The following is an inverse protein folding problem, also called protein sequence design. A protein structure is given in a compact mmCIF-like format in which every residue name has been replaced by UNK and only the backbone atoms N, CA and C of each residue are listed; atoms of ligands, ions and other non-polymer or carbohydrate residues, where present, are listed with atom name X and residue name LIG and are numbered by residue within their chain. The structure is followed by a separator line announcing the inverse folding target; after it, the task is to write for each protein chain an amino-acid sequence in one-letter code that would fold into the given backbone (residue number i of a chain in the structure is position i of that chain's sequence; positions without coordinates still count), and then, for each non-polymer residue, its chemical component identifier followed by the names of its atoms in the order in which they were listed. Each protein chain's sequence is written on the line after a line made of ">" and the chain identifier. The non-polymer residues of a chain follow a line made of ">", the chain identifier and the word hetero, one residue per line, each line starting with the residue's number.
data_IF_315743285443
#
_entry.id   IF_315743285443
#
_cell.length_a   1.000
_cell.length_b   1.000
_cell.length_c   1.000
_cell.angle_alpha   90.00
_cell.angle_beta   90.00
_cell.angle_gamma   90.00
#
_symmetry.space_group_name_H-M   'P 1'
#
loop_
_entity.id
_entity.type
_entity.pdbx_description
1 polymer ?
#
# COMPACT_ATOMS: atom_id res chain seq x y z
N UNK A 1 4.01 -15.47 -30.58
CA UNK A 1 3.52 -15.70 -29.22
C UNK A 1 3.00 -13.93 -28.66
N UNK A 2 1.94 -14.12 -27.86
CA UNK A 2 0.96 -12.88 -27.22
C UNK A 2 2.10 -13.06 -26.04
N UNK A 3 2.44 -11.69 -25.81
CA UNK A 3 3.01 -11.85 -24.36
C UNK A 3 1.97 -11.28 -23.63
N UNK A 4 1.74 -11.75 -22.52
CA UNK A 4 0.63 -10.65 -21.88
C UNK A 4 1.50 -9.85 -20.89
N UNK A 5 1.01 -8.70 -21.70
CA UNK A 5 1.47 -7.38 -20.82
C UNK A 5 0.47 -7.21 -19.57
N UNK A 6 0.85 -7.53 -18.31
CA UNK A 6 0.06 -7.36 -17.27
C UNK A 6 0.27 -5.66 -16.78
N UNK A 7 1.23 -4.94 -17.67
CA UNK A 7 1.31 -3.52 -17.88
C UNK A 7 1.97 -3.01 -16.31
N UNK A 8 1.72 -2.03 -15.29
CA UNK A 8 2.43 -1.75 -13.97
C UNK A 8 1.90 -2.66 -12.92
N UNK A 9 2.36 -3.58 -12.44
CA UNK A 9 2.11 -3.54 -11.00
C UNK A 9 2.86 -2.97 -9.81
N UNK A 10 2.13 -2.54 -8.55
CA UNK A 10 1.67 -1.39 -7.98
C UNK A 10 1.73 -2.44 -6.42
N UNK A 11 3.37 -2.67 -5.96
CA UNK A 11 3.36 -2.73 -4.20
C UNK A 11 3.00 -2.11 -2.91
N UNK A 12 1.87 -2.23 -2.80
CA UNK A 12 1.60 -0.92 -1.40
C UNK A 12 1.65 -1.15 0.21
N UNK A 13 2.95 -0.87 0.75
CA UNK A 13 2.60 -1.39 2.29
C UNK A 13 1.36 -0.72 2.97
N UNK A 14 1.25 -1.29 3.93
CA UNK A 14 0.18 -0.66 5.21
C UNK A 14 0.72 0.73 6.16
N UNK A 15 1.59 -0.04 6.89
CA UNK A 15 1.76 0.48 8.34
C UNK A 15 2.80 1.97 7.75
N UNK A 16 2.04 2.92 7.99
CA UNK A 16 2.60 4.21 7.59
C UNK A 16 3.06 4.57 5.93
N UNK A 17 2.11 4.13 5.52
CA UNK A 17 2.06 4.45 4.09
C UNK A 17 0.73 4.19 3.83
N UNK A 18 -0.15 3.37 3.47
CA UNK A 18 -1.77 3.78 3.58
C UNK A 18 -2.57 4.43 4.51
N UNK A 19 -2.02 3.94 5.78
CA UNK A 19 -2.54 4.19 6.81
C UNK A 19 -1.70 4.61 8.30
N UNK A 20 -1.39 6.05 8.36
CA UNK A 20 -0.21 6.62 9.62
C UNK A 20 -1.05 6.34 10.67
N UNK A 21 -0.13 6.00 11.86
CA UNK A 21 -0.41 5.94 13.05
C UNK A 21 -0.54 7.04 13.80
N UNK A 22 0.28 7.91 13.45
CA UNK A 22 0.00 9.46 13.80
C UNK A 22 -0.13 10.51 12.96
N UNK A 23 -0.58 11.31 13.34
CA UNK A 23 -1.19 12.51 12.69
C UNK A 23 -0.15 13.52 11.90
N UNK A 24 0.02 13.28 10.49
CA UNK A 24 0.82 13.41 9.53
C UNK A 24 0.46 15.19 9.87
N UNK A 25 1.57 16.08 9.74
CA UNK A 25 1.85 17.54 9.53
C UNK A 25 0.78 17.81 8.25
N UNK A 26 1.77 17.29 7.22
CA UNK A 26 1.60 17.82 5.43
C UNK A 26 0.42 17.34 4.85
N UNK A 27 -0.67 16.55 5.72
CA UNK A 27 -1.73 16.09 4.65
C UNK A 27 -2.89 17.01 4.99
N UNK A 28 -3.16 17.53 3.49
CA UNK A 28 -4.80 17.77 4.13
C UNK A 28 -5.85 16.91 4.40
N UNK A 29 -6.93 16.84 4.85
CA UNK A 29 -7.74 16.36 4.53
C UNK A 29 -8.04 15.06 5.69
N UNK A 30 -7.57 15.05 6.44
CA UNK A 30 -7.14 14.08 7.53
C UNK A 30 -8.35 13.26 7.84
N UNK A 31 -8.34 11.70 7.75
CA UNK A 31 -9.87 10.72 7.90
C UNK A 31 -9.03 9.84 9.09
N UNK A 32 -10.13 9.76 10.37
CA UNK A 32 -9.93 8.84 11.28
C UNK A 32 -10.71 7.44 10.57
N UNK A 33 -10.22 6.05 10.86
CA UNK A 33 -10.95 5.28 10.17
C UNK A 33 -10.76 4.39 11.18
N UNK A 34 -11.31 3.51 11.61
CA UNK A 34 -11.67 2.37 12.36
C UNK A 34 -11.30 0.96 11.94
N UNK A 35 -10.06 0.35 12.06
CA UNK A 35 -10.40 -1.14 11.75
C UNK A 35 -10.19 -2.18 12.19
N UNK A 36 -11.24 -3.11 11.71
CA UNK A 36 -11.24 -4.51 12.35
C UNK A 36 -10.71 -5.63 12.16
N UNK A 37 -10.10 -6.38 12.89
CA UNK A 37 -8.92 -7.56 12.16
C UNK A 37 -9.62 -8.80 12.89
N UNK A 38 -10.13 -8.99 12.48
CA UNK A 38 -10.66 -10.46 13.47
C UNK A 38 -11.24 -10.02 14.67
N UNK A 39 -11.58 -9.00 15.07
CA UNK A 39 -12.52 -8.39 16.19
C UNK A 39 -11.32 -7.93 17.26
N UNK A 40 -9.97 -7.69 16.20
CA UNK A 40 -9.09 -6.87 17.47
C UNK A 40 -9.30 -5.18 16.39
N UNK A 41 -9.60 -4.53 17.40
CA UNK A 41 -9.90 -3.01 16.74
C UNK A 41 -8.88 -2.05 17.33
N UNK A 42 -8.74 -1.46 15.71
CA UNK A 42 -7.41 -0.28 15.92
C UNK A 42 -7.80 1.05 15.28
N UNK A 43 -7.24 1.91 15.52
CA UNK A 43 -7.85 3.61 14.83
C UNK A 43 -6.78 3.99 14.37
N UNK A 44 -6.77 4.46 12.79
CA UNK A 44 -5.43 5.29 12.26
C UNK A 44 -5.84 6.14 11.44
N UNK A 45 -5.08 7.04 10.89
CA UNK A 45 -5.28 8.10 10.10
C UNK A 45 -5.10 7.50 8.87
N UNK A 46 -6.02 7.82 7.80
CA UNK A 46 -5.98 7.29 6.21
C UNK A 46 -4.91 8.68 6.02
N UNK A 47 -4.25 7.74 4.61
CA UNK A 47 -3.35 8.81 4.08
C UNK A 47 -4.20 8.54 2.66
N UNK A 48 -4.68 9.56 2.58
CA UNK A 48 -5.70 10.17 1.82
C UNK A 48 -5.45 9.74 0.11
N UNK A 49 -3.89 11.07 0.02
CA UNK A 49 -3.75 10.84 -0.72
C UNK A 49 -2.70 9.29 -1.76
N UNK A 50 -2.96 8.87 -1.22
CA UNK A 50 -2.19 7.34 -0.94
C UNK A 50 -3.47 6.16 -1.76
N UNK A 51 -4.37 6.81 -1.06
CA UNK A 51 -5.82 5.88 -1.56
C UNK A 51 -6.08 6.66 -2.63
N UNK A 52 -6.09 7.48 -2.91
CA UNK A 52 -6.90 8.22 -4.00
C UNK A 52 -6.52 7.93 -5.09
N UNK A 53 -4.53 7.88 -4.74
CA UNK A 53 -3.52 7.21 -5.94
C UNK A 53 -3.22 6.08 -5.97
N UNK A 54 -3.93 5.16 -5.48
CA UNK A 54 -4.09 3.47 -5.52
C UNK A 54 -5.30 3.03 -6.36
N UNK A 55 -6.47 4.29 -6.10
CA UNK A 55 -7.26 4.00 -7.19
C UNK A 55 -7.02 4.59 -8.59
N UNK A 56 -6.58 5.74 -8.54
CA UNK A 56 -6.08 5.90 -10.32
C UNK A 56 -4.93 4.87 -10.59
N UNK A 57 -3.87 4.17 -10.23
CA UNK A 57 -3.43 3.45 -10.57
C UNK A 57 -4.19 2.58 -11.33
N UNK A 58 -5.01 1.45 -10.52
CA UNK A 58 -6.32 0.69 -10.90
C UNK A 58 -6.90 1.38 -12.03
N UNK A 59 -7.40 2.38 -12.47
CA UNK A 59 -8.17 3.13 -13.37
C UNK A 59 -7.21 3.32 -14.30
N UNK A 60 -6.34 3.19 -14.33
CA UNK A 60 -5.37 3.48 -15.25
C UNK A 60 -4.84 1.64 -16.12
N UNK A 61 -4.89 0.50 -15.36
CA UNK A 61 -4.97 -0.50 -15.64
C UNK A 61 -3.48 -1.29 -15.09
N UNK A 62 -3.21 -0.59 -14.11
CA UNK A 62 -2.33 -1.19 -12.96
C UNK A 62 -2.64 -2.32 -12.33
N UNK A 63 -2.03 -3.24 -11.91
CA UNK A 63 -2.41 -4.32 -10.72
C UNK A 63 -1.61 -3.74 -9.51
N UNK A 64 -2.57 -3.69 -8.42
CA UNK A 64 -1.78 -3.04 -6.99
C UNK A 64 -2.24 -4.20 -5.99
N UNK A 65 -0.89 -4.31 -5.33
CA UNK A 65 -0.63 -5.24 -4.48
C UNK A 65 -0.47 -4.78 -2.97
N UNK A 66 -1.52 -5.11 -2.05
CA UNK A 66 -1.08 -4.20 -0.72
C UNK A 66 -0.43 -5.80 -0.22
N UNK A 67 0.46 -5.40 0.92
CA UNK A 67 1.38 -6.32 1.76
C UNK A 67 1.63 -5.58 2.67
N UNK A 68 1.94 -6.82 3.86
CA UNK A 68 2.03 -5.82 5.30
C UNK A 68 2.80 -7.31 5.91
N UNK A 69 4.06 -6.72 6.59
CA UNK A 69 4.43 -7.27 7.32
C UNK A 69 3.53 -7.76 8.91
N UNK A 70 2.37 -7.07 9.12
CA UNK A 70 1.75 -7.75 9.99
C UNK A 70 0.70 -8.59 9.19
N UNK A 71 0.67 -9.13 8.04
CA UNK A 71 0.22 -10.48 7.41
C UNK A 71 -0.90 -9.79 6.91
N UNK A 72 -1.03 -11.12 5.81
CA UNK A 72 -2.22 -10.62 4.30
C UNK A 72 -3.42 -10.31 5.38
N UNK A 73 -4.15 -10.71 6.45
CA UNK A 73 -5.30 -10.73 6.72
C UNK A 73 -5.33 -9.66 7.57
N UNK A 74 -4.49 -8.98 8.42
CA UNK A 74 -4.47 -7.21 8.65
C UNK A 74 -4.58 -6.33 6.84
N UNK A 75 -3.84 -6.75 6.09
CA UNK A 75 -3.30 -5.73 4.82
C UNK A 75 -5.26 -6.15 4.39
N UNK A 76 -5.70 -6.94 4.37
CA UNK A 76 -7.18 -7.49 3.54
C UNK A 76 -7.80 -6.20 4.52
N UNK A 77 -7.79 -6.29 5.87
CA UNK A 77 -8.83 -5.36 6.65
C UNK A 77 -8.74 -4.02 6.68
N UNK A 78 -7.54 -3.43 5.94
CA UNK A 78 -7.26 -2.52 5.73
C UNK A 78 -7.84 -1.89 4.57
N UNK A 79 -7.68 -2.73 3.59
CA UNK A 79 -8.13 -2.72 2.16
C UNK A 79 -9.97 -2.56 2.41
N UNK A 80 -10.40 -3.24 2.85
CA UNK A 80 -11.55 -3.07 3.53
C UNK A 80 -12.17 -2.10 4.02
N UNK A 81 -11.75 -1.76 4.80
CA UNK A 81 -11.91 -0.19 5.57
C UNK A 81 -11.55 1.26 4.93
N UNK A 82 -10.43 0.59 4.06
CA UNK A 82 -10.46 2.46 3.11
C UNK A 82 -11.37 1.80 1.93
N UNK A 83 -12.07 1.00 1.91
CA UNK A 83 -13.15 0.93 0.74
C UNK A 83 -11.98 0.96 -0.91
N UNK A 84 -11.13 0.07 -0.58
CA UNK A 84 -10.02 -0.40 -1.60
C UNK A 84 -10.29 -1.69 -1.95
N UNK A 85 -11.88 -2.63 -2.08
CA UNK A 85 -11.53 -4.31 -2.56
C UNK A 85 -11.65 -3.95 -4.19
N UNK A 86 -12.22 -3.22 -4.69
CA UNK A 86 -12.37 -3.23 -6.50
C UNK A 86 -11.33 -3.02 -7.31
N UNK A 87 -9.71 -2.41 -5.94
CA UNK A 87 -8.85 -1.53 -6.74
C UNK A 87 -8.06 -2.51 -6.25
N UNK A 88 -7.65 -3.24 -5.56
CA UNK A 88 -6.77 -4.15 -5.45
C UNK A 88 -7.16 -5.63 -5.67
N UNK A 89 -5.67 -6.39 -6.04
CA UNK A 89 -5.94 -7.38 -6.78
C UNK A 89 -5.24 -8.48 -5.87
N UNK A 90 -4.56 -8.27 -4.86
CA UNK A 90 -4.57 -8.80 -3.91
C UNK A 90 -3.99 -9.09 -2.61
N UNK A 91 -3.90 -8.98 -1.62
CA UNK A 91 -3.29 -8.40 -0.32
C UNK A 91 -2.67 -9.67 0.21
N UNK A 92 -1.30 -9.41 0.78
CA UNK A 92 -0.32 -10.65 0.86
C UNK A 92 0.84 -10.32 2.08
N UNK A 93 0.51 -11.81 2.30
CA UNK A 93 2.32 -11.14 3.80
C UNK A 93 3.35 -10.27 2.69
N UNK A 94 4.04 -9.56 3.79
CA UNK A 94 5.23 -9.00 2.99
C UNK A 94 6.48 -10.00 2.89
N UNK A 95 7.11 -10.39 1.92
CA UNK A 95 8.04 -11.33 1.69
C UNK A 95 9.19 -11.05 2.69
N UNK A 96 10.04 -12.23 3.44
CA UNK A 96 10.56 -12.01 4.37
C UNK A 96 12.22 -12.35 3.05
N UNK A 97 11.75 -13.88 2.19
CA UNK A 97 12.48 -14.15 1.44
C UNK A 97 12.25 -14.34 -0.07
N UNK A 98 13.14 -14.01 -1.29
CA UNK A 98 12.85 -14.20 -2.50
C UNK A 98 13.94 -15.05 -2.82
N UNK A 99 13.26 -15.90 -3.90
CA UNK A 99 14.76 -16.78 -5.36
C UNK A 99 13.98 -16.30 -6.42
N UNK A 100 15.34 -15.55 -7.14
CA UNK A 100 15.47 -15.04 -7.78
C UNK A 100 16.52 -14.15 -8.89
N UNK A 101 16.68 -14.79 -9.85
CA UNK A 101 18.31 -14.36 -10.40
C UNK A 101 18.42 -13.09 -10.41
N UNK A 102 17.59 -12.22 -9.77
CA UNK A 102 17.56 -10.75 -10.20
C UNK A 102 18.07 -10.47 -8.82
N UNK A 103 18.19 -9.21 -8.35
CA UNK A 103 18.01 -8.18 -7.28
C UNK A 103 16.68 -7.74 -7.25
N UNK A 104 16.04 -7.60 -5.97
CA UNK A 104 14.66 -6.83 -6.08
C UNK A 104 14.99 -5.25 -6.86
N UNK A 105 15.95 -4.53 -6.29
CA UNK A 105 16.07 -3.33 -7.30
C UNK A 105 16.75 -3.79 -8.70
N UNK A 106 16.52 -4.54 -9.46
CA UNK A 106 16.47 -5.05 -10.84
C UNK A 106 15.69 -4.70 -11.54
N UNK A 107 14.52 -5.35 -10.80
CA UNK A 107 12.87 -5.24 -11.19
C UNK A 107 11.96 -4.65 -10.18
N UNK A 108 12.14 -4.14 -9.27
CA UNK A 108 11.27 -2.76 -8.71
C UNK A 108 12.33 -1.67 -8.09
N UNK A 109 12.52 -1.47 -9.65
CA UNK A 109 13.18 -0.24 -9.85
C UNK A 109 12.70 1.43 -9.24
N UNK A 110 11.41 1.00 -8.95
CA UNK A 110 11.30 2.67 -8.43
C UNK A 110 10.55 2.34 -7.28
N UNK A 111 11.07 2.90 -6.16
CA UNK A 111 10.46 2.64 -4.35
C UNK A 111 10.07 4.36 -4.29
N UNK A 112 8.84 4.97 -3.68
CA UNK A 112 8.74 6.21 -3.47
C UNK A 112 8.48 5.56 -1.56
N UNK A 113 9.37 6.57 -1.13
CA UNK A 113 9.87 6.80 0.16
C UNK A 113 9.19 7.89 0.54
N UNK A 114 8.48 7.37 2.11
CA UNK A 114 7.43 7.93 2.83
C UNK A 114 8.21 8.44 4.02
N UNK A 115 7.72 9.80 4.35
CA UNK A 115 8.21 10.07 5.64
C UNK A 115 6.98 9.91 6.38
N UNK A 116 7.14 9.35 7.52
CA UNK A 116 6.12 9.02 8.92
C UNK A 116 5.73 10.37 9.39
N UNK A 117 6.62 11.38 9.43
CA UNK A 117 6.07 12.53 10.10
C UNK A 117 5.10 13.64 9.17
N UNK A 118 5.78 14.29 7.55
CA UNK A 118 4.85 14.56 7.18
C UNK A 118 3.78 13.86 6.38
N UNK A 119 3.76 12.85 5.76
CA UNK A 119 3.13 11.66 5.53
C UNK A 119 3.25 12.41 4.19
N UNK A 120 4.42 13.05 3.45
CA UNK A 120 4.70 13.16 1.97
C UNK A 120 5.64 12.08 1.43
N UNK A 121 6.00 12.16 0.28
CA UNK A 121 7.24 11.14 -0.29
C UNK A 121 8.51 11.80 -0.14
N UNK A 122 9.08 11.27 -0.06
CA UNK A 122 11.06 11.66 0.03
C UNK A 122 11.50 11.26 -0.77
N UNK A 123 12.84 11.44 -1.63
CA UNK A 123 13.75 10.93 -1.79
C UNK A 123 14.99 9.82 -0.96
N UNK A 124 15.03 8.58 -1.55
CA UNK A 124 15.43 7.66 -1.14
C UNK A 124 16.89 7.55 -1.09
N UNK A 125 17.37 7.61 -0.10
CA UNK A 125 18.56 8.09 0.17
C UNK A 125 19.30 6.90 -0.03
#
# INVERSE_FOLDING_TARGET
>A
MIACNPGTTVYWDVDDTLVMWTQPTDTEGLELVEFDCNGHKSVGWVHIYHRNLLRQYALRGATNIVWSHGGSVWAKAVVQALGLEDYVFACLNKPTMYYDDLSAQTFMKKRRFIDRKTGKEKEAS
#
